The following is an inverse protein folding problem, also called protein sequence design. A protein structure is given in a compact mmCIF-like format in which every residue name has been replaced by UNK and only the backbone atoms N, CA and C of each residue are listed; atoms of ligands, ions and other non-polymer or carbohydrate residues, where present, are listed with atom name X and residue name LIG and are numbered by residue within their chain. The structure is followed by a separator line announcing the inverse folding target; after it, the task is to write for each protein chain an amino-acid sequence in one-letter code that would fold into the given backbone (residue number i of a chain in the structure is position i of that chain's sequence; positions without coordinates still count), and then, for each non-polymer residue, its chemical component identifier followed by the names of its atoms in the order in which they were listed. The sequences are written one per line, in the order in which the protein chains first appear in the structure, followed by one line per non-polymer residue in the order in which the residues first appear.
data_IF_341374946966
#
_entry.id   IF_341374946966
#
_cell.length_a   1.000
_cell.length_b   1.000
_cell.length_c   1.000
_cell.angle_alpha   90.00
_cell.angle_beta   90.00
_cell.angle_gamma   90.00
#
_symmetry.space_group_name_H-M   'P 1'
#
loop_
_entity.id
_entity.type
_entity.pdbx_description
1 polymer ?
#
# COMPACT_ATOMS: atom_id res chain seq x y z
N UNK A 1 14.98 2.33 10.65
CA UNK A 1 15.11 1.35 10.78
C UNK A 1 15.14 0.49 10.08
N UNK A 2 14.95 0.29 9.34
CA UNK A 2 15.68 -0.71 7.99
C UNK A 2 16.31 -0.45 7.40
N UNK A 3 16.73 0.95 6.84
CA UNK A 3 17.79 1.37 6.28
C UNK A 3 19.14 1.26 7.19
N UNK A 4 18.84 1.07 8.43
CA UNK A 4 20.63 1.49 9.46
C UNK A 4 20.57 -0.37 9.45
N UNK A 5 20.23 -1.61 9.28
CA UNK A 5 20.51 -2.55 8.95
C UNK A 5 20.05 -3.03 7.62
N UNK A 6 20.70 -1.71 6.62
CA UNK A 6 20.87 -2.01 5.14
C UNK A 6 19.23 -2.68 4.40
N UNK A 7 18.12 -2.99 4.69
CA UNK A 7 17.05 -2.67 4.04
C UNK A 7 16.39 -0.99 3.59
N UNK A 8 16.31 -1.66 2.10
CA UNK A 8 15.60 -0.48 1.18
C UNK A 8 14.75 -1.31 -0.12
N UNK A 9 13.66 -0.99 0.58
CA UNK A 9 12.33 -1.41 -0.07
C UNK A 9 11.58 -0.50 -1.27
N UNK A 10 12.46 0.45 -1.63
CA UNK A 10 12.35 1.64 -2.64
C UNK A 10 12.45 1.06 -4.12
N UNK A 11 11.98 1.36 -4.84
CA UNK A 11 12.49 0.73 -6.27
C UNK A 11 13.75 1.62 -6.51
N UNK A 12 15.00 0.64 -7.07
CA UNK A 12 16.00 0.99 -7.50
C UNK A 12 16.18 2.33 -8.62
N UNK A 13 15.39 2.06 -9.64
CA UNK A 13 15.08 2.68 -10.63
C UNK A 13 14.60 4.38 -10.14
N UNK A 14 13.80 4.22 -9.01
CA UNK A 14 13.25 5.72 -8.31
C UNK A 14 14.25 6.09 -7.54
N UNK A 15 15.91 5.77 -6.92
CA UNK A 15 16.48 5.83 -6.12
C UNK A 15 17.65 5.80 -6.35
N UNK A 16 18.34 5.76 -7.55
CA UNK A 16 19.07 5.37 -8.43
C UNK A 16 20.32 6.28 -8.04
N UNK A 17 20.33 7.70 -7.64
CA UNK A 17 20.96 8.52 -7.31
C UNK A 17 21.22 9.07 -5.69
N UNK A 18 20.71 7.81 -5.10
CA UNK A 18 20.87 7.43 -3.55
C UNK A 18 21.38 6.22 -3.11
N UNK A 19 22.65 6.13 -2.51
CA UNK A 19 23.38 4.91 -1.48
C UNK A 19 22.88 4.73 -0.27
N UNK A 20 22.99 3.28 0.46
CA UNK A 20 22.39 3.19 1.67
C UNK A 20 22.85 4.46 2.85
N UNK A 21 23.51 4.89 2.79
CA UNK A 21 24.10 5.97 3.56
C UNK A 21 23.49 7.55 3.58
N UNK A 22 22.80 7.85 2.29
CA UNK A 22 21.50 8.31 2.22
C UNK A 22 19.90 8.55 2.70
N UNK A 23 20.29 7.07 3.13
CA UNK A 23 18.82 6.35 3.69
C UNK A 23 19.02 6.30 5.05
N UNK A 24 20.14 6.59 5.52
CA UNK A 24 20.65 6.30 7.15
C UNK A 24 20.66 7.74 7.53
N UNK A 25 20.98 8.99 6.94
CA UNK A 25 21.51 9.86 7.38
C UNK A 25 21.02 10.97 5.97
N UNK A 26 19.77 10.83 5.56
CA UNK A 26 18.76 11.40 4.32
C UNK A 26 18.94 13.06 4.52
N UNK A 27 19.64 13.95 3.83
CA UNK A 27 19.91 15.54 3.16
C UNK A 27 18.17 15.81 2.94
N UNK A 28 17.78 17.12 2.77
CA UNK A 28 16.68 17.36 2.33
C UNK A 28 16.77 17.18 0.68
N UNK A 29 17.21 17.08 0.12
CA UNK A 29 17.47 16.46 -1.33
C UNK A 29 17.17 15.20 -1.20
N UNK A 30 17.93 14.37 -0.61
CA UNK A 30 17.40 12.36 -0.31
C UNK A 30 15.78 12.50 0.20
N UNK A 31 15.76 13.39 1.22
CA UNK A 31 14.06 13.34 1.60
C UNK A 31 13.13 13.37 0.18
N UNK A 32 13.46 14.68 -0.32
CA UNK A 32 12.52 14.84 -1.86
C UNK A 32 12.45 13.44 -2.35
N UNK A 33 13.37 12.87 -2.94
CA UNK A 33 13.34 11.59 -3.76
C UNK A 33 12.74 10.26 -3.20
N UNK A 34 13.42 10.23 -1.79
CA UNK A 34 12.69 9.36 -0.75
C UNK A 34 11.47 9.08 -0.86
N UNK A 35 10.86 10.23 -0.40
CA UNK A 35 9.27 10.83 -0.19
C UNK A 35 8.38 10.86 -1.32
N UNK A 36 9.14 11.45 -2.23
CA UNK A 36 8.44 11.00 -3.75
C UNK A 36 8.17 10.04 -4.64
N UNK A 37 9.31 8.82 -4.26
CA UNK A 37 9.01 7.68 -4.77
C UNK A 37 8.40 6.57 -3.74
N UNK A 38 8.24 6.75 -2.45
CA UNK A 38 6.92 6.26 -1.37
C UNK A 38 5.82 6.51 -1.96
N UNK A 39 5.54 7.50 -2.29
CA UNK A 39 4.41 8.53 -2.70
C UNK A 39 3.52 7.65 -4.17
N UNK A 40 4.83 7.44 -4.85
CA UNK A 40 4.38 7.08 -6.05
C UNK A 40 4.04 5.35 -5.71
N UNK A 41 4.80 4.65 -4.48
CA UNK A 41 4.39 3.24 -4.38
C UNK A 41 3.01 2.95 -3.86
N UNK A 42 2.56 4.01 -3.06
CA UNK A 42 0.93 4.20 -2.10
C UNK A 42 0.21 4.50 -3.05
N UNK A 43 0.36 5.24 -4.55
CA UNK A 43 -0.23 5.18 -5.65
C UNK A 43 -0.57 3.89 -6.43
N UNK A 44 0.90 3.74 -6.31
CA UNK A 44 0.27 2.14 -7.11
C UNK A 44 0.28 0.80 -6.59
N UNK A 45 0.13 1.11 -4.65
CA UNK A 45 -0.79 -0.12 -3.92
C UNK A 45 -1.87 0.22 -3.90
N UNK A 46 -2.63 1.32 -3.69
CA UNK A 46 -4.35 1.80 -4.46
C UNK A 46 -4.72 1.26 -5.58
N UNK A 47 -3.79 1.15 -6.40
CA UNK A 47 -4.64 0.61 -7.83
C UNK A 47 -4.77 -0.95 -7.19
N UNK A 48 -3.45 -1.80 -6.88
CA UNK A 48 -3.46 -3.56 -6.17
C UNK A 48 -4.93 -3.92 -5.35
N UNK A 49 -4.82 -2.63 -4.27
CA UNK A 49 -5.80 -2.86 -3.25
C UNK A 49 -7.16 -2.64 -4.11
N UNK A 50 -7.66 -2.02 -5.09
CA UNK A 50 -8.89 -1.69 -5.87
C UNK A 50 -8.88 -3.02 -6.41
N UNK A 51 -7.93 -3.25 -7.72
CA UNK A 51 -7.76 -4.75 -7.98
C UNK A 51 -8.53 -6.14 -7.90
N UNK A 52 -7.86 -5.71 -5.84
CA UNK A 52 -7.75 -6.95 -5.02
C UNK A 52 -9.05 -7.49 -4.48
N UNK A 53 -9.62 -6.15 -4.71
CA UNK A 53 -11.15 -6.12 -3.66
C UNK A 53 -11.75 -7.21 -4.71
N UNK A 54 -11.98 -7.47 -5.89
CA UNK A 54 -12.62 -8.25 -6.60
C UNK A 54 -12.49 -9.72 -6.44
N UNK A 55 -11.09 -10.27 -5.53
CA UNK A 55 -10.78 -11.72 -5.19
C UNK A 55 -11.01 -11.84 -4.00
N UNK A 56 -11.79 -10.56 -2.94
CA UNK A 56 -12.40 -10.56 -1.98
C UNK A 56 -13.53 -11.16 -1.49
N UNK A 57 -14.23 -10.74 -2.93
CA UNK A 57 -15.70 -10.35 -3.02
C UNK A 57 -16.25 -12.55 -3.45
N UNK A 58 -14.85 -13.05 -3.52
CA UNK A 58 -15.25 -14.54 -3.69
C UNK A 58 -14.60 -15.22 -2.76
N UNK A 59 -14.41 -14.84 -1.81
CA UNK A 59 -14.10 -15.73 -0.34
C UNK A 59 -15.64 -15.60 0.06
N UNK A 60 -15.50 -16.85 1.37
CA UNK A 60 -16.56 -16.55 2.48
C UNK A 60 -17.19 -15.71 3.24
N UNK A 61 -18.73 -15.53 3.87
CA UNK A 61 -18.98 -14.20 4.39
C UNK A 61 -17.90 -13.60 5.46
N UNK A 62 -17.67 -14.88 6.11
CA UNK A 62 -16.79 -14.48 7.32
C UNK A 62 -15.84 -13.85 7.04
N UNK A 63 -14.89 -14.69 6.23
CA UNK A 63 -13.60 -14.40 5.76
C UNK A 63 -13.35 -13.39 5.11
N UNK A 64 -14.15 -12.81 4.42
CA UNK A 64 -14.34 -11.05 3.66
C UNK A 64 -14.08 -10.27 4.24
N UNK A 65 -15.21 -10.28 5.38
CA UNK A 65 -15.38 -9.52 6.09
C UNK A 65 -14.11 -9.02 6.95
N UNK A 66 -13.30 -9.88 7.03
CA UNK A 66 -11.72 -9.48 7.96
C UNK A 66 -10.77 -9.10 7.27
N UNK A 67 -10.51 -9.83 5.94
CA UNK A 67 -9.93 -9.44 4.48
C UNK A 67 -10.51 -7.73 4.15
N UNK A 68 -11.22 -7.07 4.05
CA UNK A 68 -11.71 -6.18 3.81
C UNK A 68 -11.75 -4.92 4.60
N UNK A 69 -11.55 -5.32 6.02
CA UNK A 69 -10.92 -4.69 7.30
C UNK A 69 -9.27 -4.57 7.30
N UNK A 70 -9.04 -5.51 6.96
CA UNK A 70 -7.44 -5.30 7.14
C UNK A 70 -7.40 -4.76 6.29
N UNK A 71 -7.74 -4.84 4.85
CA UNK A 71 -7.28 -4.02 3.53
C UNK A 71 -7.63 -2.72 3.70
N UNK A 72 -8.29 -2.38 4.26
CA UNK A 72 -9.04 -0.81 4.39
C UNK A 72 -7.92 0.16 5.46
N UNK A 73 -7.89 -0.33 6.71
CA UNK A 73 -6.67 -0.36 7.50
C UNK A 73 -5.37 -0.04 6.95
N UNK A 74 -4.62 -1.00 6.39
CA UNK A 74 -3.59 -0.97 5.49
C UNK A 74 -3.35 0.10 4.21
N UNK A 75 -4.18 0.34 3.48
CA UNK A 75 -4.44 1.51 2.51
C UNK A 75 -4.60 2.97 3.21
N UNK A 76 -5.06 2.88 4.84
CA UNK A 76 -5.82 3.81 5.25
C UNK A 76 -4.06 4.69 5.79
N UNK A 77 -2.99 3.45 6.20
CA UNK A 77 -2.00 3.89 6.26
C UNK A 77 -1.06 4.46 5.84
N UNK A 78 -1.20 4.64 4.08
CA UNK A 78 -0.71 4.69 3.06
C UNK A 78 -1.49 6.43 2.85
N UNK A 79 -2.76 6.17 2.60
CA UNK A 79 -3.45 7.43 2.53
C UNK A 79 -3.07 8.70 3.84
N UNK A 80 -3.21 7.96 4.82
CA UNK A 80 -2.68 9.35 5.69
C UNK A 80 -0.99 9.71 5.89
N UNK A 81 -0.07 8.78 5.62
CA UNK A 81 1.10 9.37 4.70
C UNK A 81 1.25 10.41 3.85
N UNK A 82 -0.06 10.63 2.73
CA UNK A 82 0.16 11.31 1.98
C UNK A 82 -0.48 12.65 1.99
N UNK A 83 -1.62 12.35 2.99
CA UNK A 83 -2.45 13.26 3.58
C UNK A 83 -1.93 14.47 4.38
N UNK A 84 -1.18 13.67 5.22
CA UNK A 84 -0.75 14.69 6.26
C UNK A 84 1.13 14.74 5.61
N UNK A 85 1.59 14.40 4.46
CA UNK A 85 2.82 15.11 3.70
C UNK A 85 4.12 14.54 4.81
N UNK A 86 3.89 13.36 5.71
CA UNK A 86 4.79 13.14 6.65
C UNK A 86 6.16 12.63 5.54
N UNK A 87 7.28 13.17 5.91
CA UNK A 87 8.42 12.53 5.66
C UNK A 87 9.09 11.41 6.37
N UNK A 88 10.40 10.63 5.18
CA UNK A 88 10.67 9.29 6.07
C UNK A 88 11.51 9.64 7.19
N UNK A 89 11.91 10.71 7.47
CA UNK A 89 12.73 10.53 8.68
C UNK A 89 12.06 11.37 9.75
N UNK A 90 10.65 11.36 9.72
CA UNK A 90 9.45 11.65 10.63
C UNK A 90 9.33 10.13 11.14
N UNK A 91 8.45 10.22 12.47
CA UNK A 91 8.36 9.17 13.35
C UNK A 91 7.65 7.85 12.68
N UNK A 92 7.61 6.89 13.06
CA UNK A 92 6.42 6.17 12.37
C UNK A 92 5.32 6.07 11.79
N UNK A 93 4.45 6.32 11.07
CA UNK A 93 3.17 6.65 10.72
C UNK A 93 2.03 5.24 11.06
N UNK A 94 1.18 5.48 11.59
CA UNK A 94 0.39 4.69 11.95
C UNK A 94 -1.20 4.97 12.25
N UNK A 95 -2.17 4.52 12.09
CA UNK A 95 -3.52 4.73 12.60
C UNK A 95 -3.85 4.36 13.74
N UNK A 96 -4.65 5.32 14.47
CA UNK A 96 -4.84 5.45 16.00
C UNK A 96 -5.87 4.41 16.44
N UNK A 97 -6.33 4.16 17.72
CA UNK A 97 -7.45 3.25 17.63
C UNK A 97 -8.43 3.65 17.22
N UNK A 98 -8.85 5.05 17.49
CA UNK A 98 -10.10 5.29 16.94
C UNK A 98 -10.27 5.31 15.41
N UNK A 99 -9.20 6.11 14.58
CA UNK A 99 -9.08 5.76 13.14
C UNK A 99 -9.20 4.40 12.87
N UNK A 100 -8.86 3.32 13.35
CA UNK A 100 -8.90 1.95 13.02
C UNK A 100 -10.49 1.17 13.09
N UNK A 101 -10.99 2.03 14.59
CA UNK A 101 -12.46 1.64 15.10
C UNK A 101 -13.52 2.34 13.40
N UNK A 102 -12.91 3.75 13.66
CA UNK A 102 -14.13 4.12 12.30
C UNK A 102 -13.70 3.34 10.74
N UNK A 103 -12.67 3.34 10.65
CA UNK A 103 -12.21 2.35 9.13
C UNK A 103 -13.23 0.77 9.42
N UNK A 104 -12.97 -0.07 10.59
CA UNK A 104 -14.03 -1.26 10.50
C UNK A 104 -15.62 -0.87 10.64
N UNK A 105 -15.92 0.07 11.57
CA UNK A 105 -17.18 0.53 11.04
C UNK A 105 -17.83 0.76 10.09
N UNK A 106 -17.00 1.55 9.96
CA UNK A 106 -17.37 1.41 7.83
C UNK A 106 -17.17 0.74 7.14
N UNK A 107 -16.41 -0.17 7.04
CA UNK A 107 -16.33 -0.83 5.98
C UNK A 107 -17.67 -2.27 6.75
N UNK A 108 -17.88 -2.42 8.20
CA UNK A 108 -18.81 -3.35 8.51
C UNK A 108 -20.43 -2.80 7.85
N UNK A 109 -20.93 -1.40 8.18
CA UNK A 109 -21.37 -0.89 8.12
C UNK A 109 -21.99 -0.45 6.64
N UNK A 110 -20.83 -0.41 5.63
CA UNK A 110 -21.29 -0.44 4.32
C UNK A 110 -21.84 -1.85 4.27
N UNK A 111 -22.83 -1.89 4.21
CA UNK A 111 -24.04 -2.76 3.47
C UNK A 111 -23.90 -2.67 2.55
N UNK A 112 -22.97 -3.75 1.41
CA UNK A 112 -22.66 -3.33 0.36
C UNK A 112 -23.84 -2.94 -0.96
N UNK A 113 -24.33 -1.72 -1.29
CA UNK A 113 -24.85 -1.12 -2.37
C UNK A 113 -23.66 -1.80 -3.40
N UNK A 114 -23.41 -2.91 -3.60
CA UNK A 114 -22.81 -3.75 -4.42
C UNK A 114 -23.35 -3.69 -6.08
N UNK A 115 -23.30 -2.11 -6.62
CA UNK A 115 -23.77 -2.36 -7.85
C UNK A 115 -22.47 -2.09 -8.78
N UNK A 116 -21.76 -1.90 -8.23
CA UNK A 116 -20.45 -1.89 -9.48
C UNK A 116 -19.24 -3.05 -8.61
N UNK A 117 -18.89 -4.28 -9.46
CA UNK A 117 -17.98 -4.72 -8.83
C UNK A 117 -16.95 -4.08 -9.35
N UNK A 118 -16.13 -3.95 -8.46
CA UNK A 118 -14.59 -2.98 -9.33
C UNK A 118 -13.69 -4.34 -10.50
N UNK A 119 -13.17 -3.77 -11.60
CA UNK A 119 -13.06 -4.67 -12.58
C UNK A 119 -11.93 -5.03 -12.45
N UNK A 120 -11.39 -5.88 -12.31
CA UNK A 120 -10.20 -6.39 -11.80
C UNK A 120 -9.16 -6.36 -13.03
N UNK A 121 -7.82 -5.46 -12.69
CA UNK A 121 -7.53 -5.27 -13.50
C UNK A 121 -5.97 -5.92 -14.00
N UNK A 122 -6.33 -6.82 -14.83
CA UNK A 122 -5.62 -7.80 -15.63
C UNK A 122 -4.21 -7.46 -15.57
N UNK A 123 -3.61 -6.24 -16.42
CA UNK A 123 -2.81 -5.32 -16.66
C UNK A 123 -1.47 -5.79 -15.39
N UNK A 124 -2.15 -5.69 -14.41
CA UNK A 124 -0.99 -5.74 -12.91
C UNK A 124 -0.50 -7.01 -12.99
N UNK A 125 -1.21 -8.19 -13.86
CA UNK A 125 -0.02 -8.96 -13.71
C UNK A 125 0.78 -9.59 -15.01
N UNK A 126 0.68 -8.65 -15.88
CA UNK A 126 1.93 -8.47 -16.57
C UNK A 126 3.63 -8.70 -16.36
N UNK A 127 4.11 -8.46 -15.13
CA UNK A 127 5.05 -8.33 -14.81
C UNK A 127 4.84 -9.87 -14.08
N UNK A 128 4.23 -10.69 -13.59
CA UNK A 128 3.76 -11.89 -12.83
C UNK A 128 4.53 -12.82 -13.57
N UNK A 129 3.66 -12.79 -15.01
CA UNK A 129 3.70 -13.89 -16.17
C UNK A 129 4.97 -14.63 -16.83
N UNK A 130 6.05 -14.04 -16.19
CA UNK A 130 7.64 -14.14 -16.17
C UNK A 130 8.29 -15.18 -15.09
N UNK A 131 7.34 -15.54 -14.47
CA UNK A 131 7.31 -16.23 -12.61
C UNK A 131 7.45 -17.22 -13.07
N UNK A 132 7.90 -18.17 -12.68
CA UNK A 132 8.19 -20.07 -12.49
C UNK A 132 6.42 -19.93 -11.70
N UNK A 133 5.74 -21.19 -12.55
CA UNK A 133 4.64 -21.57 -11.26
C UNK A 133 3.70 -20.05 -11.30
N UNK A 134 3.24 -19.63 -12.33
CA UNK A 134 2.25 -18.35 -12.27
C UNK A 134 1.58 -18.26 -13.43
N UNK A 135 1.27 -19.67 -14.10
CA UNK A 135 0.10 -19.85 -15.20
C UNK A 135 -1.02 -19.38 -14.65
N UNK A 136 -1.15 -18.30 -14.57
CA UNK A 136 -2.98 -17.73 -14.49
C UNK A 136 -3.56 -17.49 -15.53
N UNK A 137 -4.18 -19.06 -15.90
CA UNK A 137 -5.33 -19.13 -16.45
C UNK A 137 -6.74 -18.22 -16.81
#
# INVERSE_FOLDING_TARGET
EDAQIGRIYLPKNETASLGIDNFKAPSNTDLMIIDGSRDKLIKLADTYYQSGVCGIYQLPKKIKRSFMVASNIYQGIGHKIIRKRCSFNENRVYLSKFEKLNLTFKTVLKRSKFIDRPLHEKNLHTSLHNLPDTDFQ
#
